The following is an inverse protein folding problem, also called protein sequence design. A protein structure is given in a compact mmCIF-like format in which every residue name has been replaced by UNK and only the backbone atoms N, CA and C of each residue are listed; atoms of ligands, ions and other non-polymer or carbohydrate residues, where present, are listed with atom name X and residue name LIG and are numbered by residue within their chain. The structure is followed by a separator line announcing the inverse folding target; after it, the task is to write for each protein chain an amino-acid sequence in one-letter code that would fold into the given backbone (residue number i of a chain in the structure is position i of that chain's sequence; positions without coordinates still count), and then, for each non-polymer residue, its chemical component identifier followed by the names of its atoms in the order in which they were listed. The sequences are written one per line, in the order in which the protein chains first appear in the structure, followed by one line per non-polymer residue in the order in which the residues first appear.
data_IF_376452468593
#
_entry.id   IF_376452468593
#
_cell.length_a   1.000
_cell.length_b   1.000
_cell.length_c   1.000
_cell.angle_alpha   90.00
_cell.angle_beta   90.00
_cell.angle_gamma   90.00
#
_symmetry.space_group_name_H-M   'P 1'
#
loop_
_entity.id
_entity.type
_entity.pdbx_description
1 polymer ?
#
# COMPACT_ATOMS: atom_id res chain seq x y z
N UNK A 1 8.73 13.25 5.32
CA UNK A 1 8.59 12.73 3.66
C UNK A 1 7.88 11.31 4.45
N UNK A 2 6.43 11.11 4.24
CA UNK A 2 5.95 9.54 4.15
C UNK A 2 7.18 8.98 3.09
N UNK A 3 7.28 8.27 3.65
CA UNK A 3 7.83 6.76 2.71
C UNK A 3 7.26 5.13 3.67
N UNK A 4 6.77 4.13 2.26
CA UNK A 4 6.57 3.10 3.05
C UNK A 4 8.09 2.27 2.99
N UNK A 5 8.45 1.34 3.96
CA UNK A 5 9.58 1.04 4.22
C UNK A 5 9.02 -0.32 3.12
N UNK A 6 10.49 -0.88 2.93
CA UNK A 6 10.10 -1.87 1.57
C UNK A 6 10.01 -3.40 2.60
N UNK A 7 10.34 -3.68 3.84
CA UNK A 7 9.80 -4.23 4.40
C UNK A 7 8.54 -4.84 4.78
N UNK A 8 8.30 -3.74 5.21
CA UNK A 8 5.91 -3.64 4.75
C UNK A 8 5.79 -3.64 4.16
N UNK A 9 6.07 -3.48 2.74
CA UNK A 9 5.30 -3.86 1.26
C UNK A 9 5.60 -5.13 0.95
N UNK A 10 6.76 -5.88 1.43
CA UNK A 10 7.08 -6.78 1.21
C UNK A 10 6.63 -7.77 2.16
N UNK A 11 6.11 -7.83 3.48
CA UNK A 11 5.24 -8.33 3.94
C UNK A 11 3.62 -8.09 3.64
N UNK A 12 3.29 -7.43 3.57
CA UNK A 12 1.77 -6.68 2.29
C UNK A 12 1.68 -7.68 1.40
N UNK A 13 2.66 -7.51 0.51
CA UNK A 13 2.93 -8.76 -0.89
C UNK A 13 2.70 -9.86 -0.69
N UNK A 14 3.16 -9.86 0.65
CA UNK A 14 3.22 -11.66 0.47
C UNK A 14 1.73 -12.33 1.08
N UNK A 15 1.10 -10.99 1.67
CA UNK A 15 -0.18 -11.79 2.41
C UNK A 15 -1.59 -11.67 1.24
N UNK A 16 -0.67 -11.02 0.39
CA UNK A 16 -2.12 -10.88 -1.20
C UNK A 16 -2.11 -11.93 -1.64
N UNK A 17 -3.31 -12.21 -1.38
CA UNK A 17 -4.43 -13.56 -2.48
C UNK A 17 -4.53 -13.05 -3.48
N UNK A 18 -4.30 -11.77 -4.03
CA UNK A 18 -4.86 -11.73 -5.24
C UNK A 18 -4.40 -10.28 -5.67
N UNK A 19 -3.40 -10.33 -7.01
CA UNK A 19 -2.61 -8.69 -7.19
C UNK A 19 -3.78 -8.35 -7.63
N UNK A 20 -4.58 -7.03 -7.20
CA UNK A 20 -5.61 -6.70 -6.98
C UNK A 20 -5.49 -5.62 -5.82
N UNK A 21 -5.98 -3.96 -6.39
CA UNK A 21 -6.29 -3.01 -5.05
C UNK A 21 -7.33 -3.65 -4.66
N UNK A 22 -8.52 -4.08 -4.51
CA UNK A 22 -9.63 -4.18 -3.80
C UNK A 22 -8.58 -5.57 -2.61
N UNK A 23 -8.16 -6.50 -3.23
CA UNK A 23 -6.96 -7.38 -2.07
C UNK A 23 -6.31 -6.65 -1.08
N UNK A 24 -5.79 -5.57 -1.56
CA UNK A 24 -4.48 -4.83 -1.24
C UNK A 24 -4.95 -3.71 0.06
N UNK A 25 -6.27 -2.83 -0.56
CA UNK A 25 -7.42 -2.62 0.66
C UNK A 25 -7.84 -3.37 1.60
N UNK A 26 -7.72 -4.66 1.33
CA UNK A 26 -8.37 -5.37 2.64
C UNK A 26 -7.28 -6.20 3.63
N UNK A 27 -6.26 -6.01 3.15
CA UNK A 27 -5.14 -6.86 3.51
C UNK A 27 -4.51 -5.10 4.69
N UNK A 28 -4.92 -3.99 4.17
CA UNK A 28 -4.18 -2.66 5.21
C UNK A 28 -5.67 -2.62 5.91
N UNK A 29 -6.43 -2.92 5.72
CA UNK A 29 -7.66 -2.01 6.15
C UNK A 29 -7.52 -3.45 7.09
N UNK A 30 -6.67 -4.69 7.73
CA UNK A 30 -6.38 -5.96 8.75
C UNK A 30 -5.64 -5.28 9.53
N UNK A 31 -4.30 -4.92 8.94
CA UNK A 31 -3.85 -3.99 9.64
C UNK A 31 -3.69 -2.73 10.27
N UNK A 32 -4.78 -2.02 9.95
CA UNK A 32 -4.95 -1.27 10.85
C UNK A 32 -5.64 -1.26 12.28
N UNK A 33 -5.25 -0.49 13.31
CA UNK A 33 -5.24 -0.72 14.59
C UNK A 33 -4.29 -2.01 15.13
N UNK A 34 -3.51 -2.50 14.26
CA UNK A 34 -2.48 -3.59 15.05
C UNK A 34 -1.29 -2.83 15.51
N UNK A 35 -0.74 -2.95 16.66
CA UNK A 35 0.25 -2.62 17.81
C UNK A 35 1.51 -3.03 17.62
N UNK A 36 1.67 -3.83 16.80
CA UNK A 36 2.91 -4.42 16.45
C UNK A 36 3.47 -4.49 14.42
N UNK A 37 2.74 -4.07 13.72
CA UNK A 37 2.64 -3.69 12.39
C UNK A 37 3.38 -2.23 12.05
N UNK A 38 2.74 -2.11 10.66
CA UNK A 38 3.05 -1.20 9.92
C UNK A 38 1.77 0.41 10.58
N UNK A 39 2.64 0.95 10.56
CA UNK A 39 2.33 2.45 11.63
C UNK A 39 0.30 2.72 10.69
N UNK A 40 -0.33 3.16 11.95
CA UNK A 40 -1.79 3.36 11.49
C UNK A 40 -1.96 4.29 10.92
N UNK A 41 -1.01 5.36 10.70
CA UNK A 41 -0.90 6.80 9.81
C UNK A 41 -0.85 6.47 8.29
N UNK A 42 0.73 5.30 8.39
CA UNK A 42 1.14 4.57 6.96
C UNK A 42 0.18 4.13 6.60
N UNK A 43 -0.80 3.05 7.30
CA UNK A 43 -1.99 2.04 6.37
C UNK A 43 -2.77 3.08 5.97
N UNK A 44 -3.37 4.35 6.93
CA UNK A 44 -4.40 5.31 6.70
C UNK A 44 -3.83 5.77 5.13
N UNK A 45 -2.68 6.31 4.78
CA UNK A 45 -2.20 6.83 3.59
C UNK A 45 -2.12 5.87 2.31
N UNK A 46 -1.86 4.81 2.70
CA UNK A 46 -2.07 3.60 1.89
C UNK A 46 -3.43 3.24 1.13
N UNK A 47 -4.51 2.92 2.19
CA UNK A 47 -6.07 3.03 1.99
C UNK A 47 -6.22 4.42 0.79
N UNK A 48 -5.97 5.12 1.42
CA UNK A 48 -6.57 6.49 0.72
C UNK A 48 -5.86 6.00 -1.07
N UNK A 49 -4.36 6.06 -1.29
CA UNK A 49 -3.31 6.02 -2.31
C UNK A 49 -4.51 4.71 -3.66
N UNK A 50 -4.10 3.60 -2.50
CA UNK A 50 -4.78 2.46 -3.60
C UNK A 50 -6.36 2.35 -3.82
N UNK A 51 -7.49 3.31 -2.84
CA UNK A 51 -8.94 4.04 -3.75
C UNK A 51 -8.12 4.52 -5.11
N UNK A 52 -7.25 5.79 -5.11
CA UNK A 52 -7.18 6.77 -5.85
C UNK A 52 -6.85 5.93 -6.87
N UNK A 53 -5.42 5.20 -7.05
CA UNK A 53 -4.37 4.41 -8.19
C UNK A 53 -6.16 3.33 -9.01
N UNK A 54 -6.77 2.64 -7.94
CA UNK A 54 -7.84 1.79 -8.40
C UNK A 54 -8.80 2.83 -9.48
N UNK A 55 -9.39 3.93 -9.18
CA UNK A 55 -9.80 5.00 -9.85
C UNK A 55 -9.48 5.74 -10.94
N UNK A 56 -7.96 6.08 -10.80
CA UNK A 56 -7.42 6.64 -12.20
C UNK A 56 -7.04 5.05 -13.04
N UNK A 57 -7.31 4.54 -12.80
CA UNK A 57 -7.21 3.03 -13.99
C UNK A 57 -5.70 2.61 -13.51
N UNK A 58 -5.03 2.60 -12.61
CA UNK A 58 -3.71 2.11 -12.55
C UNK A 58 -3.82 0.73 -12.91
N UNK A 59 -3.36 -0.31 -13.22
CA UNK A 59 -2.80 -1.41 -13.23
C UNK A 59 -2.45 -1.88 -11.99
N UNK A 60 -2.92 -2.84 -11.25
CA UNK A 60 -1.97 -3.06 -9.83
C UNK A 60 -0.82 -3.54 -10.55
N UNK A 61 0.28 -3.49 -9.61
CA UNK A 61 1.84 -4.08 -9.90
C UNK A 61 2.27 -5.23 -10.05
N UNK A 62 3.17 -5.82 -11.02
CA UNK A 62 3.69 -6.82 -11.10
C UNK A 62 4.54 -7.77 -9.58
N UNK A 63 5.11 -6.67 -9.01
CA UNK A 63 5.98 -7.18 -7.44
C UNK A 63 5.67 -6.36 -6.88
N UNK A 64 6.27 -6.98 -5.73
CA UNK A 64 6.63 -6.09 -4.62
C UNK A 64 7.19 -4.40 -4.66
N UNK A 65 8.27 -4.55 -5.59
CA UNK A 65 9.51 -3.50 -5.62
C UNK A 65 8.72 -2.39 -6.36
N UNK A 66 7.74 -2.39 -7.45
CA UNK A 66 6.93 -2.03 -7.88
C UNK A 66 5.88 -1.32 -7.23
N UNK A 67 5.21 -2.10 -6.37
CA UNK A 67 4.25 -1.53 -5.26
C UNK A 67 4.48 -0.56 -4.52
N UNK A 68 5.89 -0.70 -4.18
CA UNK A 68 6.85 -0.14 -2.73
C UNK A 68 7.09 1.44 -3.78
N UNK A 69 7.60 1.39 -5.20
CA UNK A 69 7.90 2.79 -5.86
C UNK A 69 6.54 3.22 -6.23
N UNK A 70 5.27 2.73 -6.47
CA UNK A 70 4.12 3.60 -7.04
C UNK A 70 3.78 4.03 -5.34
N UNK A 71 3.96 3.36 -4.61
CA UNK A 71 3.31 4.38 -3.28
C UNK A 71 3.95 5.19 -2.51
N UNK A 72 5.36 5.05 -2.68
CA UNK A 72 6.54 6.58 -2.61
C UNK A 72 6.50 7.24 -3.44
N UNK A 73 6.32 7.24 -4.72
CA UNK A 73 6.17 8.13 -5.91
C UNK A 73 4.66 8.91 -5.65
N UNK A 74 3.79 7.88 -4.99
CA UNK A 74 2.59 9.02 -4.61
C UNK A 74 2.66 10.34 -3.43
N UNK A 75 3.58 9.54 -2.14
CA UNK A 75 3.78 10.15 -1.28
C UNK A 75 4.43 11.01 -1.12
N UNK A 76 5.37 11.20 -2.36
CA UNK A 76 6.95 12.63 -2.72
C UNK A 76 5.83 12.88 -3.40
N UNK A 77 4.64 12.91 -4.11
CA UNK A 77 3.72 14.28 -4.52
C UNK A 77 3.06 14.74 -3.90
N UNK A 78 2.27 14.18 -3.17
CA UNK A 78 1.62 14.90 -2.54
C UNK A 78 2.72 16.16 -1.04
N UNK A 79 3.39 16.50 -1.81
CA UNK A 79 4.39 17.61 -0.70
C UNK A 79 3.35 18.77 -0.90
#
# INVERSE_FOLDING_TARGET
MAHVPKDDTDVLWRELKTRDWDSFHEILSQHKGKTNGISDTLVDMMLEEAKELKKEGIPFPGSADELNQILNERFSQRK
#
